data_IF_590333050840
#
_entry.id   IF_590333050840
#
_cell.length_a   1.000
_cell.length_b   1.000
_cell.length_c   1.000
_cell.angle_alpha   90.00
_cell.angle_beta   90.00
_cell.angle_gamma   90.00
#
_symmetry.space_group_name_H-M   'P 1'
#
loop_
_entity.id
_entity.type
_entity.pdbx_description
1 polymer ?
#
# COMPACT_ATOMS: atom_id res chain seq x y z
N UNK A 1 -25.18 -0.17 4.15
CA UNK A 1 -23.75 -0.01 4.60
C UNK A 1 -22.83 0.18 3.53
N UNK A 2 -21.55 0.55 3.80
CA UNK A 2 -20.33 0.49 2.45
C UNK A 2 -18.85 0.69 3.13
N UNK A 3 -18.25 0.13 2.08
CA UNK A 3 -16.86 0.84 2.76
C UNK A 3 -16.12 2.21 2.85
N UNK A 4 -15.59 2.52 3.48
CA UNK A 4 -15.28 3.86 3.36
C UNK A 4 -13.62 4.15 3.96
N UNK A 5 -13.31 3.24 4.38
CA UNK A 5 -11.53 2.66 5.06
C UNK A 5 -11.49 1.30 4.86
N UNK A 6 -10.18 1.35 4.63
CA UNK A 6 -9.25 0.10 4.74
C UNK A 6 -8.06 0.51 5.25
N UNK A 7 -7.26 -0.51 6.00
CA UNK A 7 -6.05 -0.09 7.13
C UNK A 7 -5.22 -0.79 6.37
N UNK A 8 -3.91 -0.51 6.44
CA UNK A 8 -2.97 -0.97 5.99
C UNK A 8 -1.50 -0.60 7.05
N UNK A 9 -0.87 -1.79 7.79
CA UNK A 9 -0.46 -1.83 8.45
C UNK A 9 1.08 -0.98 8.55
N UNK A 10 1.61 0.00 8.57
CA UNK A 10 2.60 0.60 8.61
C UNK A 10 3.73 0.65 10.10
N UNK A 11 5.30 0.80 9.36
CA UNK A 11 6.26 0.45 10.95
C UNK A 11 6.68 2.30 11.42
N UNK A 12 6.13 2.45 10.26
CA UNK A 12 6.66 4.41 10.11
C UNK A 12 5.77 5.08 9.49
N UNK A 13 4.80 5.83 10.13
CA UNK A 13 3.67 6.76 9.47
C UNK A 13 4.25 7.75 8.31
N UNK A 14 4.88 8.57 8.92
CA UNK A 14 5.87 9.28 7.69
C UNK A 14 6.11 8.70 6.84
N UNK A 15 7.28 7.67 6.95
CA UNK A 15 8.01 7.27 5.33
C UNK A 15 7.30 6.68 4.48
N UNK A 16 5.85 5.76 5.11
CA UNK A 16 4.47 5.51 4.83
C UNK A 16 4.03 6.38 4.04
N UNK A 17 3.81 7.70 4.34
CA UNK A 17 3.18 8.74 3.26
C UNK A 17 4.41 9.19 2.87
N UNK A 18 5.60 9.51 2.53
CA UNK A 18 6.17 10.17 1.28
C UNK A 18 6.18 8.61 0.49
N UNK A 19 6.32 7.25 0.93
CA UNK A 19 6.18 6.29 -0.52
C UNK A 19 4.75 5.95 -0.98
N UNK A 20 4.04 6.57 -0.26
CA UNK A 20 2.36 6.33 -0.92
C UNK A 20 2.10 7.28 -1.88
N UNK A 21 2.53 8.61 -1.28
CA UNK A 21 2.29 9.85 -1.90
C UNK A 21 3.41 10.37 -3.40
N UNK A 22 4.70 9.70 -2.84
CA UNK A 22 5.72 10.16 -3.70
C UNK A 22 5.76 9.40 -4.69
N UNK A 23 5.69 8.26 -4.77
CA UNK A 23 5.91 6.85 -5.27
C UNK A 23 4.55 6.67 -6.24
N UNK A 24 3.98 6.53 -5.31
CA UNK A 24 2.40 5.73 -5.91
C UNK A 24 1.84 6.66 -6.20
N UNK A 25 1.53 8.02 -5.73
CA UNK A 25 0.92 9.52 -6.18
C UNK A 25 -0.52 9.55 -5.72
N UNK A 26 -0.59 8.87 -4.29
CA UNK A 26 -2.02 8.97 -3.42
C UNK A 26 -1.89 9.88 -2.73
N UNK A 27 -3.30 10.71 -2.98
CA UNK A 27 -3.72 12.22 -2.38
C UNK A 27 -4.05 12.10 -0.74
N UNK A 28 -3.23 12.85 0.16
CA UNK A 28 -2.99 13.32 1.64
C UNK A 28 -5.04 13.28 1.86
N UNK A 29 -5.60 12.81 2.33
CA UNK A 29 -7.14 13.37 3.07
C UNK A 29 -7.24 13.63 4.04
N UNK A 30 -6.71 13.13 5.61
CA UNK A 30 -6.66 13.50 6.24
C UNK A 30 -5.31 13.30 7.63
N UNK A 31 -5.38 14.53 8.08
CA UNK A 31 -3.85 13.96 9.28
C UNK A 31 -4.07 14.76 10.34
N UNK A 32 -4.63 13.88 11.14
CA UNK A 32 -4.76 14.35 12.93
C UNK A 32 -4.04 13.59 13.66
N UNK A 33 -3.43 14.80 14.68
CA UNK A 33 -2.63 14.15 15.64
C UNK A 33 -3.55 13.28 16.48
N UNK A 34 -2.70 12.03 16.98
CA UNK A 34 -3.61 11.21 18.22
C UNK A 34 -2.72 11.14 19.12
N UNK A 35 -2.94 10.70 20.33
CA UNK A 35 -1.79 10.68 21.65
C UNK A 35 -0.78 9.57 20.93
N UNK A 36 0.51 9.46 21.98
CA UNK A 36 1.60 8.85 21.75
C UNK A 36 2.42 9.05 20.69
N UNK A 37 2.45 10.08 19.56
CA UNK A 37 2.84 10.48 18.11
C UNK A 37 1.89 9.84 17.10
N UNK A 38 1.37 9.58 17.76
CA UNK A 38 0.52 8.62 16.11
C UNK A 38 -0.17 9.77 15.69
N UNK A 39 -0.70 9.11 14.19
CA UNK A 39 -1.50 10.11 13.40
C UNK A 39 -2.96 9.24 13.08
N UNK A 40 -4.18 10.16 13.06
CA UNK A 40 -5.14 9.13 11.79
C UNK A 40 -4.76 10.14 10.55
N UNK A 41 -4.03 9.34 9.42
CA UNK A 41 -3.23 9.43 8.22
C UNK A 41 -3.87 8.86 7.52
N UNK A 42 -5.22 8.92 6.47
CA UNK A 42 -5.10 8.93 5.10
C UNK A 42 -5.28 9.25 3.95
N UNK A 43 -5.12 8.43 2.89
CA UNK A 43 -4.70 8.75 1.13
C UNK A 43 -6.12 8.38 0.94
N UNK A 44 -5.93 9.03 -0.36
CA UNK A 44 -6.92 8.63 -1.28
C UNK A 44 -6.63 8.66 -2.55
N UNK A 45 -6.95 7.98 -3.81
CA UNK A 45 -6.75 7.41 -5.33
C UNK A 45 -6.81 9.13 -5.77
N UNK A 46 -6.14 9.33 -6.53
CA UNK A 46 -6.22 10.55 -6.94
C UNK A 46 -7.42 10.23 -8.35
N UNK A 47 -7.48 9.22 -8.63
CA UNK A 47 -9.01 9.13 -9.31
C UNK A 47 -10.03 8.68 -8.95
N UNK A 48 -9.95 8.84 -8.24
CA UNK A 48 -11.38 8.68 -6.89
C UNK A 48 -11.44 9.18 -5.46
N UNK A 49 -11.26 10.36 -5.33
CA UNK A 49 -10.72 11.61 -4.30
C UNK A 49 -11.97 10.95 -3.31
N UNK A 50 -13.04 10.89 -3.48
CA UNK A 50 -14.51 10.45 -3.17
C UNK A 50 -14.68 9.34 -2.89
N UNK A 51 -13.67 8.22 -3.05
CA UNK A 51 -14.01 6.85 -2.38
C UNK A 51 -13.20 6.54 -1.41
N UNK A 52 -12.94 5.36 -0.85
CA UNK A 52 -12.56 4.71 0.28
C UNK A 52 -11.07 4.94 0.62
N UNK A 53 -10.67 5.56 1.66
CA UNK A 53 -9.52 6.21 2.42
C UNK A 53 -8.87 5.03 2.42
N UNK A 54 -7.04 4.84 2.42
CA UNK A 54 -6.04 4.25 2.83
C UNK A 54 -5.99 4.95 3.95
N UNK A 55 -6.32 3.93 5.57
CA UNK A 55 -4.90 4.33 6.86
C UNK A 55 -4.19 3.84 6.69
N UNK A 56 -3.35 4.88 6.60
CA UNK A 56 -1.92 3.90 7.32
C UNK A 56 -1.66 3.98 8.76
N UNK A 57 -1.48 2.60 9.38
CA UNK A 57 -2.04 2.25 10.47
C UNK A 57 -1.26 1.85 11.47
N UNK A 58 -0.15 3.02 12.57
CA UNK A 58 0.59 1.94 13.09
C UNK A 58 0.99 1.36 14.21
N UNK A 59 -0.05 0.13 13.75
CA UNK A 59 -0.49 -1.17 14.74
C UNK A 59 0.69 -1.47 14.94
N UNK A 60 1.28 -2.19 14.10
CA UNK A 60 2.72 -2.67 14.26
C UNK A 60 3.64 -2.31 15.73
N UNK A 61 3.63 -0.68 15.64
CA UNK A 61 4.78 -0.27 16.37
C UNK A 61 3.94 -0.11 18.63
N UNK A 62 2.89 -0.90 18.35
CA UNK A 62 1.71 -0.40 19.96
C UNK A 62 1.10 -2.22 19.70
N UNK A 63 1.30 -2.78 18.81
CA UNK A 63 0.23 -4.25 18.79
C UNK A 63 1.26 -5.06 18.79
N UNK A 64 1.46 -5.92 19.36
CA UNK A 64 2.64 -7.41 18.58
C UNK A 64 2.23 -8.35 17.81
N UNK A 65 0.69 -8.73 18.41
CA UNK A 65 0.14 -9.26 17.01
C UNK A 65 0.19 -9.36 15.75
N UNK A 66 -0.28 -7.59 15.27
CA UNK A 66 0.20 -7.15 13.87
C UNK A 66 1.06 -7.20 13.40
N UNK A 67 1.99 -6.88 14.30
CA UNK A 67 3.70 -7.41 13.76
C UNK A 67 3.89 -8.17 13.93
N UNK A 68 3.46 -9.16 13.86
CA UNK A 68 4.37 -10.85 13.82
C UNK A 68 3.08 -11.26 12.59
N UNK A 69 1.99 -11.22 12.38
CA UNK A 69 1.40 -11.27 11.48
C UNK A 69 1.96 -10.32 9.77
N UNK A 70 2.18 -9.44 10.09
CA UNK A 70 2.89 -8.68 9.30
C UNK A 70 4.30 -9.07 8.34
N UNK A 71 5.28 -9.44 9.71
CA UNK A 71 6.31 -10.16 9.76
C UNK A 71 5.87 -11.69 8.66
N UNK A 72 5.15 -12.69 9.22
CA UNK A 72 4.44 -13.45 8.78
C UNK A 72 3.89 -13.74 7.11
N UNK A 73 3.15 -12.83 7.16
CA UNK A 73 3.23 -12.59 5.31
C UNK A 73 4.32 -12.13 4.60
N UNK A 74 5.03 -10.94 4.88
CA UNK A 74 6.45 -10.51 4.37
C UNK A 74 7.21 -12.05 4.06
N UNK A 75 7.49 -13.14 5.02
CA UNK A 75 8.11 -13.40 5.19
C UNK A 75 7.77 -14.69 4.21
N UNK A 76 6.25 -15.04 3.81
CA UNK A 76 5.46 -15.94 2.65
C UNK A 76 5.56 -15.43 1.58
N UNK A 77 5.83 -14.33 1.36
CA UNK A 77 5.41 -13.15 0.04
C UNK A 77 3.84 -13.26 -0.49
N UNK A 78 3.50 -13.29 0.69
CA UNK A 78 1.60 -12.40 0.68
C UNK A 78 1.26 -10.84 0.65
N UNK A 79 0.90 -10.70 -0.48
CA UNK A 79 0.75 -9.31 -0.75
C UNK A 79 -0.51 -8.97 0.58
N UNK A 80 -0.65 -7.70 1.46
CA UNK A 80 -0.97 -6.91 2.34
C UNK A 80 -2.30 -7.07 1.58
N UNK A 81 -2.50 -6.10 0.36
CA UNK A 81 -3.46 -5.34 0.29
C UNK A 81 -3.22 -5.80 -1.58
N UNK A 82 -4.00 -5.59 -2.73
CA UNK A 82 -4.21 -5.14 -3.76
C UNK A 82 -4.49 -3.55 -4.41
N UNK A 83 -3.72 -2.59 -5.35
CA UNK A 83 -4.60 -2.15 -6.11
C UNK A 83 -4.44 -1.89 -7.83
N UNK A 84 -5.53 -1.43 -8.68
CA UNK A 84 -6.31 -1.76 -9.20
C UNK A 84 -5.04 -0.53 -10.49
N UNK A 85 -4.52 -1.45 -11.54
CA UNK A 85 -4.61 -0.30 -12.87
C UNK A 85 -4.58 -0.56 -13.56
N UNK A 86 -4.40 0.61 -14.90
CA UNK A 86 -5.07 0.46 -16.05
C UNK A 86 -3.67 -0.64 -17.02
N UNK A 87 -2.77 -0.57 -16.76
CA UNK A 87 -1.28 -1.39 -17.20
C UNK A 87 -0.51 -1.66 -16.29
N UNK A 88 0.13 -2.41 -15.94
CA UNK A 88 0.87 -2.70 -15.05
C UNK A 88 2.23 -3.21 -15.63
N UNK A 89 2.43 -3.28 -16.74
CA UNK A 89 3.87 -3.33 -17.50
C UNK A 89 4.21 -1.67 -16.83
N UNK A 90 3.34 -0.80 -17.53
CA UNK A 90 3.53 0.60 -17.68
C UNK A 90 4.11 1.24 -16.25
N UNK A 91 3.63 0.74 -15.19
CA UNK A 91 3.13 1.20 -13.64
C UNK A 91 4.37 0.39 -12.98
N UNK A 92 4.70 -0.54 -13.15
CA UNK A 92 6.03 -1.48 -13.17
C UNK A 92 7.34 -0.89 -13.61
N UNK A 93 7.39 -0.86 -14.75
CA UNK A 93 8.75 0.58 -15.01
C UNK A 93 8.99 2.05 -14.54
N UNK A 94 7.51 2.87 -14.60
CA UNK A 94 7.41 3.73 -13.47
C UNK A 94 8.21 3.67 -12.39
N UNK A 95 7.87 2.33 -11.75
CA UNK A 95 8.20 2.22 -10.01
C UNK A 95 9.54 1.90 -9.79
N UNK A 96 9.84 1.10 -10.89
CA UNK A 96 11.16 0.51 -11.08
C UNK A 96 12.33 2.06 -11.10
N UNK A 97 12.16 2.59 -11.97
CA UNK A 97 12.46 4.31 -12.23
C UNK A 97 12.62 4.95 -10.99
N UNK A 98 11.54 5.05 -9.89
CA UNK A 98 11.59 5.73 -8.68
C UNK A 98 12.36 5.29 -7.91
N UNK A 99 12.75 3.76 -8.00
CA UNK A 99 13.60 2.93 -7.04
C UNK A 99 12.96 2.18 -6.22
N UNK A 100 11.85 1.91 -6.61
CA UNK A 100 10.64 0.57 -6.46
C UNK A 100 11.43 -0.69 -6.01
N UNK A 101 11.22 -1.45 -5.24
CA UNK A 101 11.40 -3.01 -5.28
C UNK A 101 9.84 -4.22 -5.82
N UNK A 102 10.17 -4.65 -6.58
CA UNK A 102 9.97 -5.84 -6.78
C UNK A 102 9.89 -7.14 -6.27
N UNK A 103 9.16 -8.41 -6.23
CA UNK A 103 9.86 -9.31 -5.95
C UNK A 103 8.40 -10.21 -6.76
N UNK A 104 7.91 -9.68 -7.99
CA UNK A 104 7.44 -10.57 -9.16
C UNK A 104 7.43 -9.39 -10.07
N UNK A 105 7.99 -9.50 -11.21
CA UNK A 105 7.45 -8.96 -12.26
C UNK A 105 6.21 -8.97 -12.84
N UNK A 106 5.49 -7.89 -13.81
CA UNK A 106 4.21 -8.32 -14.30
C UNK A 106 4.25 -9.78 -15.18
N UNK A 107 3.29 -10.58 -14.61
CA UNK A 107 2.61 -11.55 -14.90
C UNK A 107 1.71 -12.07 -15.40
N UNK A 108 1.26 -12.36 -16.01
CA UNK A 108 -0.09 -13.15 -16.38
C UNK A 108 -0.58 -14.39 -16.34
N UNK A 109 -1.87 -13.97 -15.68
CA UNK A 109 -2.43 -15.29 -14.62
C UNK A 109 -4.10 -15.31 -14.71
N UNK A 110 -4.26 -15.57 -15.91
CA UNK A 110 -5.59 -16.12 -16.23
C UNK A 110 -6.38 -14.99 -17.72
N UNK A 111 -6.84 -13.90 -16.50
CA UNK A 111 -7.47 -12.82 -16.97
C UNK A 111 -6.98 -11.57 -16.63
N UNK A 112 -5.89 -12.06 -16.15
CA UNK A 112 -5.22 -10.62 -14.91
C UNK A 112 -3.40 -10.99 -15.59
N UNK A 113 -3.25 -9.32 -15.28
CA UNK A 113 -2.02 -9.29 -15.01
C UNK A 113 -1.22 -8.75 -13.82
N UNK A 114 -0.46 -9.64 -12.96
CA UNK A 114 -0.05 -9.08 -11.88
C UNK A 114 1.66 -8.62 -11.39
N UNK A 115 1.65 -7.94 -10.53
CA UNK A 115 3.00 -7.51 -10.11
C UNK A 115 3.15 -7.53 -8.88
N UNK A 116 4.26 -7.13 -7.75
CA UNK A 116 3.98 -7.05 -6.48
C UNK A 116 5.53 -6.69 -6.16
N UNK A 117 5.68 -5.50 -5.12
CA UNK A 117 6.53 -4.93 -4.94
C UNK A 117 6.60 -4.52 -3.02
N UNK A 118 7.32 -4.18 -3.06
CA UNK A 118 7.50 -3.54 -1.53
C UNK A 118 7.42 -2.46 -0.98
N UNK A 119 6.76 -1.85 0.03
CA UNK A 119 6.21 -0.54 0.49
C UNK A 119 7.43 0.16 1.25
N UNK A 120 8.14 -0.54 1.91
CA UNK A 120 9.34 -0.04 2.32
C UNK A 120 8.74 0.06 3.84
N UNK A 121 7.77 -0.77 4.66
CA UNK A 121 6.90 -0.02 5.54
C UNK A 121 6.17 -1.62 6.04
N UNK A 122 6.70 -2.51 5.75
CA UNK A 122 6.43 -3.96 6.04
C UNK A 122 5.42 -4.76 4.95
N UNK A 123 4.95 -4.10 4.09
CA UNK A 123 3.81 -5.09 3.38
C UNK A 123 4.35 -5.01 1.95
N UNK A 124 4.21 -6.11 1.58
CA UNK A 124 4.27 -6.28 -0.38
C UNK A 124 2.60 -6.23 -0.27
N UNK A 125 2.80 -4.95 -1.92
CA UNK A 125 1.47 -4.81 -2.53
C UNK A 125 1.31 -5.43 -3.58
N UNK A 126 0.39 -5.86 -4.01
CA UNK A 126 -0.20 -6.58 -5.46
C UNK A 126 -0.54 -5.06 -6.30
N UNK A 127 -0.11 -5.00 -7.32
CA UNK A 127 -0.39 -4.49 -8.50
C UNK A 127 -1.84 -5.46 -9.67
N UNK A 128 -2.58 -5.03 -9.92
CA UNK A 128 -3.70 -5.81 -10.82
C UNK A 128 -3.95 -4.98 -11.73
N UNK A 129 -3.94 -5.38 -13.09
CA UNK A 129 -4.70 -5.13 -14.47
C UNK A 129 -5.35 -6.73 -14.77
N UNK A 130 -6.87 -6.06 -14.95
CA UNK A 130 -8.01 -6.95 -15.79
C UNK A 130 -7.88 -6.99 -17.14
N UNK A 131 -7.66 -8.04 -17.76
CA UNK A 131 -7.54 -8.10 -19.31
C UNK A 131 -8.74 -8.00 -20.15
#
# INVERSE_FOLDING_TARGET
MKITIMSIPVLDQEKAFKFYTEKLGFIKKLDTPLEGGNRWLTLVSPEWQDGPELLLEPAPNHFEPMKVFQNALMDAGIPWTQFDVEDVQAEYDRLIGLGVQFSMKPTEMGTWIVAVFNDTCGNNIQLIETL
#
